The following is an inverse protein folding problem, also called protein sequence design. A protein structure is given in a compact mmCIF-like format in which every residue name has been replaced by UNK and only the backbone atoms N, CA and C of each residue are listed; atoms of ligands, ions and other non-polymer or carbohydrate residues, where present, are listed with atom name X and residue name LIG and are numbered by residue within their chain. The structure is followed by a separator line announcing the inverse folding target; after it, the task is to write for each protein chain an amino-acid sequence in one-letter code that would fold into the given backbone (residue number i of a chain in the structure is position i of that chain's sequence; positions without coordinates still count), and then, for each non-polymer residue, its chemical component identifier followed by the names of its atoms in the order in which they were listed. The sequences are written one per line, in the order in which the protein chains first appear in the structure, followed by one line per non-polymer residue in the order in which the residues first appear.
data_IF_250572910633
#
_entry.id   IF_250572910633
#
_cell.length_a   1.000
_cell.length_b   1.000
_cell.length_c   1.000
_cell.angle_alpha   90.00
_cell.angle_beta   90.00
_cell.angle_gamma   90.00
#
_symmetry.space_group_name_H-M   'P 1'
#
loop_
_entity.id
_entity.type
_entity.pdbx_description
1 polymer ?
#
# COMPACT_ATOMS: atom_id res chain seq x y z
N UNK A 1 8.77 -30.79 40.35
CA UNK A 1 8.38 -30.13 38.93
C UNK A 1 8.61 -28.73 39.29
N UNK A 2 9.96 -27.90 39.00
CA UNK A 2 10.31 -26.35 38.67
C UNK A 2 9.33 -26.11 37.20
N UNK A 3 8.79 -25.01 37.69
CA UNK A 3 8.30 -24.46 36.00
C UNK A 3 9.50 -24.52 35.38
N UNK A 4 9.49 -24.87 34.01
CA UNK A 4 10.32 -24.16 32.97
C UNK A 4 10.28 -22.86 33.10
N UNK A 5 11.63 -22.45 33.37
CA UNK A 5 11.73 -20.62 33.48
C UNK A 5 11.76 -20.57 32.08
N UNK A 6 10.86 -19.84 31.77
CA UNK A 6 10.86 -19.38 30.30
C UNK A 6 11.72 -18.52 29.97
N UNK A 7 13.10 -18.47 28.95
CA UNK A 7 14.17 -17.09 28.68
C UNK A 7 13.27 -16.05 28.38
N UNK A 8 13.06 -15.02 29.15
CA UNK A 8 12.33 -13.88 28.45
C UNK A 8 12.84 -13.51 27.44
N UNK A 9 14.38 -13.60 27.27
CA UNK A 9 15.37 -12.88 25.91
C UNK A 9 15.09 -14.02 24.75
N UNK A 10 14.92 -15.31 25.08
CA UNK A 10 14.53 -16.32 23.70
C UNK A 10 13.11 -15.96 23.28
N UNK A 11 12.70 -15.20 24.37
CA UNK A 11 10.69 -15.00 23.60
C UNK A 11 10.63 -13.66 23.00
N UNK A 12 11.22 -13.13 23.32
CA UNK A 12 11.70 -11.81 22.62
C UNK A 12 12.23 -11.62 21.30
N UNK A 13 13.32 -12.63 21.00
CA UNK A 13 14.23 -12.90 19.60
C UNK A 13 12.95 -13.51 18.88
N UNK A 14 12.49 -14.37 19.67
CA UNK A 14 11.41 -15.28 18.84
C UNK A 14 10.40 -14.53 17.87
N UNK A 15 9.73 -13.86 18.74
CA UNK A 15 8.95 -12.54 18.67
C UNK A 15 9.36 -11.62 17.32
N UNK A 16 10.60 -11.24 17.56
CA UNK A 16 11.56 -10.21 16.24
C UNK A 16 11.15 -11.06 15.03
N UNK A 17 11.56 -12.41 15.00
CA UNK A 17 11.94 -12.95 14.21
C UNK A 17 10.85 -13.27 13.40
N UNK A 18 9.85 -13.42 13.77
CA UNK A 18 8.62 -13.72 13.57
C UNK A 18 7.80 -12.44 13.06
N UNK A 19 7.77 -11.27 13.55
CA UNK A 19 7.45 -10.11 13.14
C UNK A 19 8.34 -9.40 11.86
N UNK A 20 9.16 -9.95 11.70
CA UNK A 20 10.15 -9.60 10.36
C UNK A 20 9.63 -10.25 9.32
N UNK A 21 9.67 -11.46 9.50
CA UNK A 21 9.23 -12.99 8.69
C UNK A 21 7.59 -12.51 7.97
N UNK A 22 6.83 -12.19 8.92
CA UNK A 22 5.28 -11.76 8.52
C UNK A 22 5.88 -10.61 7.67
N UNK A 23 6.40 -9.10 7.79
CA UNK A 23 6.40 -8.50 6.64
C UNK A 23 7.32 -9.00 5.47
N UNK A 24 8.41 -9.83 5.91
CA UNK A 24 8.58 -10.20 4.41
C UNK A 24 7.52 -10.91 3.32
N UNK A 25 6.59 -11.58 4.45
CA UNK A 25 5.49 -13.07 3.40
C UNK A 25 4.18 -11.96 3.10
N UNK A 26 4.12 -10.73 3.70
CA UNK A 26 2.98 -9.38 3.63
C UNK A 26 3.97 -9.01 2.54
N UNK A 27 5.05 -8.39 2.28
CA UNK A 27 5.47 -7.63 1.26
C UNK A 27 5.71 -8.63 -0.20
N UNK A 28 5.62 -9.45 0.17
CA UNK A 28 5.87 -10.69 -0.97
C UNK A 28 4.48 -10.99 -1.69
N UNK A 29 3.73 -11.38 -0.90
CA UNK A 29 2.53 -11.27 -1.39
C UNK A 29 1.46 -10.25 -1.74
N UNK A 30 1.91 -9.49 -1.32
CA UNK A 30 1.35 -7.67 -1.90
C UNK A 30 2.24 -7.86 -3.46
N UNK A 31 3.31 -7.62 -3.30
CA UNK A 31 3.91 -7.44 -4.61
C UNK A 31 3.26 -8.03 -5.87
N UNK A 32 3.78 -9.48 -5.50
CA UNK A 32 3.07 -10.53 -6.43
C UNK A 32 1.59 -10.43 -6.80
N UNK A 33 0.48 -9.97 -6.45
CA UNK A 33 -0.73 -9.61 -6.40
C UNK A 33 -0.70 -7.97 -7.08
N UNK A 34 0.33 -7.26 -6.66
CA UNK A 34 0.10 -6.01 -7.48
C UNK A 34 1.07 -6.16 -8.76
N UNK A 35 1.48 -6.65 -8.82
CA UNK A 35 1.70 -7.13 -10.53
C UNK A 35 1.02 -7.34 -11.10
N UNK A 36 0.27 -8.66 -10.53
CA UNK A 36 -1.31 -9.40 -11.45
C UNK A 36 -1.62 -7.96 -11.89
N UNK A 37 -2.37 -7.46 -10.69
CA UNK A 37 -2.74 -6.28 -11.03
C UNK A 37 -2.34 -4.90 -12.04
N UNK A 38 -1.24 -4.26 -12.00
CA UNK A 38 -0.75 -3.59 -12.76
C UNK A 38 -0.76 -3.99 -14.23
N UNK A 39 -0.67 -5.44 -14.94
CA UNK A 39 -0.53 -6.55 -16.00
C UNK A 39 -1.69 -6.83 -16.26
N UNK A 40 -2.73 -6.67 -15.70
CA UNK A 40 -4.38 -7.79 -16.21
C UNK A 40 -5.46 -6.47 -16.08
N UNK A 41 -5.04 -5.59 -15.29
CA UNK A 41 -6.37 -4.87 -14.55
C UNK A 41 -5.91 -3.20 -15.11
N UNK A 42 -5.16 -2.83 -14.48
CA UNK A 42 -5.02 -1.20 -14.71
C UNK A 42 -4.73 -0.82 -16.21
N UNK A 43 -5.42 0.41 -16.58
CA UNK A 43 -5.41 1.17 -17.71
C UNK A 43 -4.32 1.69 -17.76
N UNK A 44 -3.94 1.82 -19.00
CA UNK A 44 -1.96 2.27 -19.32
C UNK A 44 -1.57 3.62 -18.59
N UNK A 45 -1.91 4.31 -18.27
CA UNK A 45 -1.56 5.91 -17.80
C UNK A 45 -1.77 5.46 -16.36
N UNK A 46 -1.92 4.39 -15.70
CA UNK A 46 -1.51 3.79 -14.42
C UNK A 46 -0.32 3.44 -13.90
N UNK A 47 -0.41 2.22 -15.44
CA UNK A 47 0.46 1.22 -15.35
C UNK A 47 2.25 1.90 -14.73
N UNK A 48 2.48 2.89 -15.13
CA UNK A 48 3.38 2.93 -15.54
C UNK A 48 4.29 3.84 -13.55
N UNK A 49 3.34 4.14 -13.24
CA UNK A 49 3.54 4.90 -11.92
C UNK A 49 3.27 4.06 -10.66
N UNK A 50 2.90 2.56 -11.00
CA UNK A 50 2.35 2.08 -9.30
C UNK A 50 4.22 1.05 -9.45
N UNK A 51 5.33 1.30 -10.15
CA UNK A 51 6.81 0.97 -10.28
C UNK A 51 7.30 1.74 -9.01
N UNK A 52 6.74 2.62 -8.82
CA UNK A 52 7.57 3.46 -7.81
C UNK A 52 7.11 2.57 -6.19
N UNK A 53 5.48 2.38 -6.42
CA UNK A 53 4.99 1.85 -4.82
C UNK A 53 5.51 0.53 -4.72
N UNK A 54 5.57 -0.42 -6.01
CA UNK A 54 6.02 -1.36 -6.21
C UNK A 54 7.99 -1.63 -5.80
N UNK A 55 8.61 -0.54 -6.07
CA UNK A 55 10.20 -0.31 -5.05
C UNK A 55 9.80 -0.36 -3.42
N UNK A 56 9.42 0.82 -3.39
CA UNK A 56 8.92 1.00 -1.34
C UNK A 56 8.37 -0.58 -1.09
N UNK A 57 7.68 -1.01 -1.82
CA UNK A 57 7.06 -2.61 -0.97
C UNK A 57 8.34 -3.29 -1.14
N UNK A 58 8.81 -3.48 -1.80
CA UNK A 58 10.29 -3.98 -1.94
C UNK A 58 11.42 -3.49 -1.48
N UNK A 59 11.22 -2.46 -0.75
CA UNK A 59 12.14 -1.86 0.77
C UNK A 59 11.46 -2.32 1.83
N UNK A 60 10.07 -2.60 2.03
CA UNK A 60 9.43 -3.18 3.09
C UNK A 60 9.93 -4.46 2.93
N UNK A 61 10.06 -5.37 2.08
CA UNK A 61 10.34 -6.35 1.93
C UNK A 61 11.90 -6.75 2.79
N UNK A 62 12.62 -5.83 2.16
CA UNK A 62 13.89 -5.37 2.58
C UNK A 62 14.42 -5.45 3.80
N UNK A 63 13.53 -4.31 4.20
CA UNK A 63 13.33 -3.79 5.87
C UNK A 63 13.39 -5.15 6.95
N UNK A 64 12.30 -6.03 6.15
CA UNK A 64 11.88 -7.31 6.85
C UNK A 64 13.12 -8.32 6.90
N UNK A 65 13.82 -8.93 5.70
CA UNK A 65 14.92 -9.55 5.54
C UNK A 65 16.31 -9.63 6.28
N UNK A 66 16.35 -7.94 6.61
CA UNK A 66 17.33 -7.02 7.11
C UNK A 66 16.73 -7.31 8.87
N UNK A 67 16.46 -7.29 8.88
CA UNK A 67 15.83 -7.40 10.61
C UNK A 67 15.93 -9.07 10.98
N UNK A 68 15.67 -10.00 9.92
CA UNK A 68 15.93 -11.73 10.00
C UNK A 68 17.15 -11.69 9.73
N UNK A 69 18.14 -10.80 9.37
CA UNK A 69 19.85 -11.12 9.36
C UNK A 69 20.63 -10.63 10.55
N UNK A 70 19.79 -9.60 11.11
CA UNK A 70 20.15 -8.48 12.60
C UNK A 70 20.00 -9.71 13.79
N UNK A 71 19.05 -10.44 13.64
CA UNK A 71 18.14 -11.49 15.06
C UNK A 71 19.27 -13.02 14.49
N UNK A 72 20.07 -13.08 13.42
CA UNK A 72 20.95 -14.03 13.41
C UNK A 72 22.14 -13.53 13.58
N UNK A 73 22.87 -12.51 13.92
CA UNK A 73 24.11 -11.57 14.33
C UNK A 73 24.53 -11.10 13.25
N UNK A 74 24.24 -10.89 11.77
CA UNK A 74 24.90 -10.14 10.66
C UNK A 74 24.90 -8.47 10.91
N UNK A 75 26.50 -8.13 11.35
CA UNK A 75 26.81 -7.10 11.74
C UNK A 75 26.27 -5.90 10.78
N UNK A 76 26.42 -5.83 9.13
CA UNK A 76 25.52 -4.31 8.67
C UNK A 76 24.16 -5.09 8.68
N UNK A 77 23.30 -5.40 8.88
CA UNK A 77 21.57 -5.92 8.91
C UNK A 77 21.22 -4.55 9.54
N UNK A 78 21.81 -4.11 10.67
CA UNK A 78 21.12 -2.96 11.22
C UNK A 78 21.04 -1.64 10.53
N UNK A 79 22.14 -1.01 9.96
CA UNK A 79 22.38 -0.14 8.76
C UNK A 79 21.40 -0.56 8.07
N UNK A 80 20.84 -1.58 7.12
CA UNK A 80 20.20 -2.23 6.17
C UNK A 80 18.62 -1.74 6.48
N UNK A 81 18.16 -2.27 7.46
CA UNK A 81 17.54 -2.38 7.85
C UNK A 81 16.76 -0.49 7.78
N UNK A 82 17.53 0.23 8.37
CA UNK A 82 17.57 1.94 8.63
C UNK A 82 17.22 2.50 7.35
N UNK A 83 17.79 2.01 6.32
CA UNK A 83 18.52 2.43 5.26
C UNK A 83 17.27 1.67 4.31
N UNK A 84 16.67 0.76 4.33
CA UNK A 84 15.62 0.05 3.88
C UNK A 84 14.33 0.62 4.06
N UNK A 85 13.95 1.23 5.55
CA UNK A 85 12.96 1.81 6.35
C UNK A 85 12.85 3.41 5.16
N UNK A 86 13.76 4.10 5.41
CA UNK A 86 13.81 5.52 4.82
C UNK A 86 13.67 5.35 3.30
N UNK A 87 14.35 4.28 2.81
CA UNK A 87 13.42 4.07 1.06
C UNK A 87 11.67 3.86 0.96
N UNK A 88 11.00 2.92 2.29
CA UNK A 88 9.99 2.64 1.91
C UNK A 88 8.91 4.20 1.90
N UNK A 89 9.53 5.09 2.87
CA UNK A 89 9.05 6.35 3.36
C UNK A 89 8.96 6.92 1.55
N UNK A 90 10.40 7.35 1.15
CA UNK A 90 10.26 7.78 -0.45
C UNK A 90 9.83 7.68 -1.20
N UNK A 91 9.72 5.87 -1.33
CA UNK A 91 8.69 5.52 -2.54
C UNK A 91 7.20 5.10 -2.45
N UNK A 92 6.83 5.55 -1.44
CA UNK A 92 5.82 5.24 -1.16
C UNK A 92 4.91 6.82 -0.97
N UNK A 93 5.77 7.58 -0.74
CA UNK A 93 5.75 9.39 -0.87
C UNK A 93 5.22 9.50 -2.68
N UNK A 94 6.18 8.72 -3.20
CA UNK A 94 6.30 9.28 -4.64
C UNK A 94 5.72 8.58 -5.33
N UNK A 95 5.04 7.45 -4.93
CA UNK A 95 3.99 6.11 -5.55
C UNK A 95 2.77 6.52 -5.54
N UNK A 96 2.15 7.27 -4.39
CA UNK A 96 0.74 7.70 -3.73
C UNK A 96 0.95 9.10 -4.51
N UNK A 97 2.10 10.19 -4.29
CA UNK A 97 2.10 10.94 -5.34
C UNK A 97 1.48 10.75 -6.56
N UNK A 98 2.03 10.06 -7.41
CA UNK A 98 2.01 9.53 -8.89
C UNK A 98 0.43 9.26 -8.73
N UNK A 99 -0.65 8.28 -8.21
CA UNK A 99 -1.31 7.94 -8.08
C UNK A 99 -2.49 9.30 -7.87
N UNK A 100 -1.96 10.02 -6.82
CA UNK A 100 -3.18 11.33 -7.11
C UNK A 100 -3.05 12.00 -8.10
N UNK A 101 -2.00 12.08 -8.78
CA UNK A 101 -2.05 13.40 -10.02
C UNK A 101 -2.35 12.38 -10.94
N UNK A 102 -2.50 10.81 -10.89
CA UNK A 102 -3.28 9.81 -12.19
C UNK A 102 -4.60 10.29 -12.07
N UNK A 103 -4.99 10.94 -10.78
CA UNK A 103 -6.63 10.99 -10.62
C UNK A 103 -7.44 12.60 -10.90
N UNK A 104 -6.27 13.50 -11.81
CA UNK A 104 -6.70 14.54 -11.53
C UNK A 104 -6.91 15.56 -10.10
N UNK A 105 -5.60 14.94 -9.38
CA UNK A 105 -5.32 16.11 -7.93
C UNK A 105 -4.22 17.39 -8.47
N UNK A 106 -4.80 18.29 -8.02
CA UNK A 106 -4.08 19.60 -8.26
C UNK A 106 -2.47 19.35 -8.04
N UNK A 107 -1.73 19.90 -9.25
CA UNK A 107 -0.42 20.08 -9.35
C UNK A 107 0.00 21.29 -8.84
N UNK A 108 0.98 21.72 -7.98
CA UNK A 108 1.67 23.30 -7.13
C UNK A 108 2.72 23.25 -8.52
N UNK A 109 2.92 22.52 -9.08
CA UNK A 109 4.43 22.79 -10.09
C UNK A 109 4.14 21.98 -11.43
N UNK A 110 4.46 22.88 -12.40
CA UNK A 110 4.53 22.18 -14.00
C UNK A 110 4.93 20.82 -14.29
N UNK A 111 4.58 20.18 -15.13
CA UNK A 111 4.35 18.88 -15.80
C UNK A 111 5.68 18.76 -16.17
N UNK A 112 7.07 19.60 -17.14
CA UNK A 112 8.28 19.41 -17.44
C UNK A 112 9.09 19.76 -15.60
N UNK A 113 8.73 20.55 -15.33
CA UNK A 113 9.58 20.08 -13.65
C UNK A 113 9.53 19.21 -12.88
N UNK A 114 8.20 18.85 -13.22
CA UNK A 114 7.80 17.63 -12.15
C UNK A 114 8.79 16.12 -12.76
N UNK A 115 9.17 15.97 -13.97
CA UNK A 115 9.37 14.80 -14.43
C UNK A 115 10.97 14.34 -14.10
N UNK A 116 11.50 15.98 -13.71
CA UNK A 116 12.86 16.06 -12.93
C UNK A 116 13.29 15.81 -11.04
N UNK A 117 11.64 16.22 -10.23
CA UNK A 117 11.62 16.47 -9.28
C UNK A 117 12.00 15.05 -8.59
N UNK A 118 10.80 13.96 -9.34
CA UNK A 118 11.15 12.60 -8.51
C UNK A 118 12.59 12.29 -8.15
N UNK A 119 13.50 11.88 -9.47
CA UNK A 119 14.92 11.21 -9.67
C UNK A 119 15.78 12.51 -8.68
N UNK A 120 15.88 13.47 -9.07
CA UNK A 120 16.40 14.66 -7.94
C UNK A 120 16.42 14.98 -6.69
N UNK A 121 14.80 14.32 -6.23
CA UNK A 121 14.40 14.46 -4.41
C UNK A 121 15.27 12.70 -4.25
N UNK A 122 14.91 12.12 -4.99
CA UNK A 122 15.80 10.38 -4.84
C UNK A 122 17.00 10.55 -4.54
N UNK A 123 17.50 10.80 -5.60
CA UNK A 123 19.46 11.58 -5.81
C UNK A 123 19.84 12.41 -4.93
N UNK A 124 19.23 13.48 -4.46
CA UNK A 124 19.18 14.33 -3.24
C UNK A 124 19.28 13.75 -1.94
N UNK A 125 18.28 13.03 -1.56
CA UNK A 125 17.69 12.17 -0.63
C UNK A 125 19.11 11.29 -0.46
N UNK A 126 19.56 10.22 -1.59
CA UNK A 126 20.89 9.11 -1.57
C UNK A 126 22.03 10.34 -1.05
N UNK A 127 22.25 10.87 -1.70
CA UNK A 127 23.24 11.73 -1.53
C UNK A 127 23.69 12.46 0.19
N UNK A 128 22.47 12.96 0.77
CA UNK A 128 22.31 13.59 1.81
C UNK A 128 22.61 12.86 3.01
N UNK A 129 22.08 11.36 2.45
CA UNK A 129 21.91 9.91 3.61
C UNK A 129 23.07 9.78 3.31
N UNK A 130 24.01 9.77 2.39
CA UNK A 130 25.89 9.15 2.76
C UNK A 130 26.62 10.43 3.39
N UNK A 131 26.06 11.60 3.57
CA UNK A 131 27.18 12.48 3.74
C UNK A 131 26.83 12.70 4.69
N UNK A 132 25.43 12.41 5.36
CA UNK A 132 24.84 12.28 6.90
C UNK A 132 26.10 11.08 7.28
N UNK A 133 25.82 9.92 6.62
CA UNK A 133 26.49 8.59 7.48
C UNK A 133 27.58 8.86 7.55
N UNK A 134 28.95 9.71 6.59
CA UNK A 134 30.06 9.81 6.19
C UNK A 134 30.55 10.80 7.53
N UNK A 135 30.05 12.05 7.65
CA UNK A 135 30.22 13.50 8.13
C UNK A 135 29.44 13.60 9.23
N UNK A 136 27.97 12.88 9.56
CA UNK A 136 27.74 13.92 10.75
C UNK A 136 27.58 12.63 12.10
N UNK A 137 27.17 13.46 12.88
CA UNK A 137 26.81 12.71 14.07
C UNK A 137 25.93 11.73 14.20
N UNK A 138 25.82 10.30 15.19
CA UNK A 138 24.72 9.60 15.09
C UNK A 138 23.47 10.37 15.34
N UNK A 139 23.33 11.41 16.32
CA UNK A 139 22.33 11.68 16.74
C UNK A 139 21.98 12.88 15.80
N UNK A 140 22.79 13.77 15.01
CA UNK A 140 22.28 14.30 14.03
C UNK A 140 22.08 13.78 12.63
N UNK A 141 22.36 12.51 12.46
CA UNK A 141 22.02 11.39 11.61
C UNK A 141 20.35 11.39 11.79
N UNK A 142 20.33 10.97 13.52
CA UNK A 142 19.15 10.30 13.67
C UNK A 142 17.88 11.85 13.54
N UNK A 143 18.31 12.61 14.25
CA UNK A 143 17.17 13.79 14.01
C UNK A 143 16.93 13.51 12.61
N UNK A 144 17.97 13.91 11.41
CA UNK A 144 17.60 14.40 10.22
C UNK A 144 16.86 13.36 9.81
N UNK A 145 16.77 11.81 9.92
CA UNK A 145 16.32 11.03 9.41
C UNK A 145 14.66 10.88 9.62
N UNK A 146 14.62 11.04 10.54
CA UNK A 146 13.06 11.40 11.67
C UNK A 146 12.31 12.74 11.10
N UNK A 147 13.36 13.64 11.23
CA UNK A 147 12.53 14.64 10.55
C UNK A 147 12.43 14.40 8.94
N UNK A 148 13.10 14.33 8.18
CA UNK A 148 12.74 13.45 7.15
C UNK A 148 11.41 12.92 6.90
N UNK A 149 11.95 11.75 8.00
CA UNK A 149 10.20 10.12 7.77
C UNK A 149 8.94 11.17 8.18
N UNK A 150 9.29 12.13 9.19
CA UNK A 150 7.82 13.07 9.49
C UNK A 150 6.91 13.50 8.21
N UNK A 151 7.93 14.47 7.76
CA UNK A 151 7.85 15.12 6.48
C UNK A 151 6.95 14.47 5.13
N UNK A 152 8.20 13.51 4.94
CA UNK A 152 7.18 12.34 3.90
C UNK A 152 6.30 11.52 4.31
N UNK A 153 6.33 11.45 5.76
CA UNK A 153 4.70 10.57 6.01
C UNK A 153 3.85 11.46 5.69
N UNK A 154 3.56 12.99 6.47
CA UNK A 154 3.09 14.51 6.25
C UNK A 154 2.40 14.07 4.72
N UNK A 155 3.48 14.25 3.90
CA UNK A 155 3.48 14.03 2.37
C UNK A 155 2.25 13.39 1.98
N UNK A 156 3.39 12.01 2.58
CA UNK A 156 2.13 10.88 1.89
C UNK A 156 0.46 10.60 2.33
N UNK A 157 0.58 11.15 3.09
CA UNK A 157 -0.78 11.14 3.83
C UNK A 157 -2.02 12.26 3.41
N UNK A 158 -1.14 13.67 2.90
CA UNK A 158 -2.02 14.31 2.23
C UNK A 158 -2.31 13.72 0.84
N UNK A 159 -1.36 13.54 -0.18
CA UNK A 159 -1.99 12.59 -1.27
C UNK A 159 -2.44 11.31 -1.23
N UNK A 160 -2.37 10.89 -0.20
CA UNK A 160 -3.25 9.57 0.27
C UNK A 160 -4.77 9.99 0.24
N UNK A 161 -4.75 10.92 0.95
CA UNK A 161 -6.16 11.05 1.65
C UNK A 161 -6.97 12.35 0.34
N UNK A 162 -6.28 13.29 -0.71
CA UNK A 162 -6.80 13.95 -1.44
C UNK A 162 -6.88 12.21 -2.41
N UNK A 163 -6.36 11.13 -2.62
CA UNK A 163 -6.74 10.29 -4.07
C UNK A 163 -8.18 10.27 -3.57
N UNK A 164 -8.04 9.02 -1.78
CA UNK A 164 -9.34 8.49 -1.63
C UNK A 164 -10.49 9.54 -1.80
N UNK A 165 -10.50 10.62 -1.64
CA UNK A 165 -11.62 11.64 -2.05
C UNK A 165 -12.05 12.01 -3.22
N UNK A 166 -10.59 11.98 -4.83
CA UNK A 166 -10.99 11.98 -5.85
C UNK A 166 -12.25 10.97 -6.37
N UNK A 167 -11.43 9.37 -5.93
CA UNK A 167 -11.74 8.48 -6.67
C UNK A 167 -12.56 7.22 -5.73
N UNK A 168 -13.65 8.39 -5.08
CA UNK A 168 -14.14 7.20 -3.72
C UNK A 168 -15.09 6.12 -4.71
N UNK A 169 -15.43 4.85 -3.98
CA UNK A 169 -16.10 3.72 -4.94
C UNK A 169 -14.59 2.89 -5.57
N UNK A 170 -13.62 3.59 -6.00
CA UNK A 170 -12.69 2.53 -6.70
C UNK A 170 -11.69 2.31 -6.29
N UNK A 171 -11.44 1.04 -7.33
CA UNK A 171 -10.04 0.32 -6.66
C UNK A 171 -9.28 1.03 -5.99
N UNK A 172 -8.46 2.01 -6.34
CA UNK A 172 -7.88 2.85 -6.24
C UNK A 172 -7.85 3.05 -4.78
N UNK A 173 -9.05 3.96 -4.59
CA UNK A 173 -8.78 4.27 -3.15
C UNK A 173 -9.06 3.56 -2.18
N UNK A 174 -9.85 2.24 -2.65
CA UNK A 174 -9.35 1.23 -1.56
C UNK A 174 -8.25 0.52 -1.06
N UNK A 175 -7.28 0.52 -2.28
CA UNK A 175 -5.93 0.07 -2.11
C UNK A 175 -5.45 1.15 -1.46
N UNK A 176 -5.48 2.64 -1.22
CA UNK A 176 -5.05 3.69 -1.06
C UNK A 176 -5.02 3.46 0.73
N UNK A 177 -6.86 3.64 0.92
CA UNK A 177 -7.33 2.96 2.42
C UNK A 177 -6.59 2.25 3.16
N UNK A 178 -6.14 0.78 2.64
CA UNK A 178 -5.59 -0.46 3.21
C UNK A 178 -3.76 0.12 3.86
N UNK A 179 -3.61 0.21 2.56
CA UNK A 179 -2.01 0.73 2.52
C UNK A 179 -1.49 1.75 3.52
N UNK A 180 -2.60 2.75 3.85
CA UNK A 180 -1.61 4.04 4.39
C UNK A 180 -1.87 3.81 6.42
N UNK A 181 -2.35 2.78 6.99
CA UNK A 181 -2.04 2.49 7.66
C UNK A 181 -0.80 1.61 8.13
N UNK A 182 -0.32 1.07 6.91
CA UNK A 182 1.24 -0.12 6.97
C UNK A 182 2.39 1.47 7.03
N UNK A 183 1.84 2.28 5.99
CA UNK A 183 3.04 3.32 6.31
C UNK A 183 2.91 4.19 7.73
N UNK A 184 1.97 4.62 8.27
CA UNK A 184 1.44 4.52 9.45
C UNK A 184 2.59 3.79 10.65
N UNK A 185 2.52 2.70 10.20
CA UNK A 185 2.96 1.43 11.21
C UNK A 185 4.68 1.75 11.22
N UNK A 186 5.25 1.79 9.93
CA UNK A 186 6.35 1.58 10.08
C UNK A 186 7.24 2.75 10.53
N UNK A 187 5.61 4.01 10.44
CA UNK A 187 6.64 5.45 10.87
C UNK A 187 6.56 5.35 12.31
N UNK A 188 6.15 4.19 13.05
CA UNK A 188 5.88 4.45 14.69
C UNK A 188 7.44 3.47 14.70
N UNK A 189 7.51 1.97 14.16
CA UNK A 189 8.81 1.66 13.77
C UNK A 189 10.07 2.89 13.96
N UNK A 190 10.33 3.19 12.94
CA UNK A 190 11.14 4.42 12.35
C UNK A 190 11.41 5.22 13.29
N UNK A 191 10.73 5.58 14.27
CA UNK A 191 10.68 6.41 15.01
C UNK A 191 11.30 6.00 16.23
N UNK A 192 10.78 4.84 16.40
CA UNK A 192 11.18 4.09 18.10
C UNK A 192 12.45 3.45 17.63
N UNK A 193 12.99 3.17 16.70
CA UNK A 193 14.32 2.51 16.40
C UNK A 193 15.57 3.60 16.46
N UNK A 194 14.69 5.16 16.46
CA UNK A 194 15.90 6.19 16.98
C UNK A 194 15.98 6.53 18.15
N UNK A 195 14.74 6.54 19.37
CA UNK A 195 14.69 6.32 20.42
C UNK A 195 15.64 6.73 21.59
N UNK A 196 16.93 5.62 21.40
CA UNK A 196 18.23 5.07 21.76
C UNK A 196 18.71 6.55 21.59
N UNK A 197 18.97 6.61 20.03
CA UNK A 197 20.18 7.56 19.25
C UNK A 197 19.57 9.21 19.95
N UNK A 198 18.60 9.77 20.29
CA UNK A 198 17.88 10.71 20.44
C UNK A 198 17.68 10.99 21.30
N UNK A 199 18.49 10.20 22.84
CA UNK A 199 18.30 10.13 24.05
C UNK A 199 16.83 10.48 24.61
N UNK A 200 16.04 10.17 24.07
CA UNK A 200 14.15 9.94 24.29
C UNK A 200 13.82 9.99 25.89
N UNK A 201 13.46 10.36 26.58
CA UNK A 201 13.01 9.40 28.31
C UNK A 201 11.42 8.30 27.50
N UNK A 202 12.07 7.32 27.95
CA UNK A 202 11.51 5.72 27.58
C UNK A 202 11.60 5.06 26.74
N UNK A 203 13.30 5.12 26.14
CA UNK A 203 14.43 4.51 25.44
C UNK A 203 13.70 3.00 25.56
N UNK A 204 13.27 2.26 26.52
CA UNK A 204 13.09 0.46 27.01
C UNK A 204 11.90 0.57 26.23
N UNK A 205 10.46 1.37 25.83
CA UNK A 205 9.36 1.54 25.47
C UNK A 205 9.62 1.05 23.67
N UNK A 206 11.04 1.53 22.85
CA UNK A 206 10.86 1.95 21.89
C UNK A 206 11.42 0.02 21.07
N UNK A 207 11.80 -0.71 21.66
CA UNK A 207 11.53 -1.99 21.52
C UNK A 207 10.59 -2.49 21.28
N UNK A 208 9.92 -2.62 22.27
CA UNK A 208 8.11 -2.87 22.17
C UNK A 208 7.64 -2.63 21.06
N UNK A 209 7.61 -0.88 20.93
CA UNK A 209 6.98 -0.11 19.91
C UNK A 209 7.32 -0.33 18.32
N UNK A 210 8.70 -0.41 18.15
CA UNK A 210 9.27 -1.52 17.28
C UNK A 210 8.66 -2.70 16.67
N UNK A 211 8.72 -3.51 18.17
CA UNK A 211 8.29 -4.87 17.59
C UNK A 211 6.70 -4.63 17.47
N UNK A 212 5.62 -3.92 17.61
CA UNK A 212 4.63 -4.29 17.27
C UNK A 212 4.05 -3.38 16.58
N UNK A 213 4.37 -2.20 15.92
CA UNK A 213 5.01 -1.68 14.89
C UNK A 213 4.88 -2.62 13.50
N UNK A 214 6.08 -3.47 13.68
CA UNK A 214 6.62 -4.26 12.24
C UNK A 214 5.48 -5.23 12.36
N UNK A 215 4.79 -5.85 13.52
CA UNK A 215 4.17 -6.71 13.42
C UNK A 215 2.40 -6.09 12.88
N UNK A 216 1.93 -5.11 13.12
CA UNK A 216 1.16 -4.32 12.84
C UNK A 216 1.36 -4.00 11.02
N UNK A 217 2.31 -3.46 10.63
CA UNK A 217 2.94 -3.25 9.25
C UNK A 217 2.68 -4.34 8.48
N UNK A 218 3.31 -5.48 8.51
CA UNK A 218 3.04 -6.83 8.17
C UNK A 218 1.54 -7.53 7.73
N UNK A 219 0.84 -6.72 9.04
CA UNK A 219 -0.83 -7.38 9.17
C UNK A 219 -1.25 -5.75 7.71
N UNK A 220 -1.42 -4.74 7.80
CA UNK A 220 -1.67 -4.10 6.87
C UNK A 220 -1.13 -4.25 5.45
N UNK A 221 0.50 -4.53 5.32
CA UNK A 221 0.51 -4.75 4.02
C UNK A 221 -0.14 -6.01 3.51
N UNK A 222 -0.21 -7.48 4.40
CA UNK A 222 -1.46 -8.39 3.93
C UNK A 222 -2.41 -8.15 3.60
N UNK A 223 -3.41 -7.11 4.37
CA UNK A 223 -4.70 -6.38 4.10
C UNK A 223 -4.82 -5.74 3.29
N UNK A 224 -3.66 -4.87 2.27
CA UNK A 224 -3.49 -4.96 1.46
C UNK A 224 -3.99 -5.50 0.54
N UNK A 225 -2.99 -6.64 0.57
CA UNK A 225 -2.99 -7.29 -0.74
C UNK A 225 -4.04 -8.44 -0.99
N UNK A 226 -4.85 -8.74 -0.11
CA UNK A 226 -6.21 -9.24 0.23
C UNK A 226 -7.36 -8.45 -0.89
N UNK A 227 -7.23 -6.92 -0.20
CA UNK A 227 -7.91 -6.41 -1.05
C UNK A 227 -7.80 -6.30 -2.27
N UNK A 228 -6.64 -6.30 -3.12
CA UNK A 228 -6.15 -5.95 -4.60
C UNK A 228 -6.72 -7.40 -5.01
N UNK A 229 -6.82 -8.40 -4.39
CA UNK A 229 -7.00 -10.28 -4.72
C UNK A 229 -8.61 -9.83 -5.05
N UNK A 230 -9.47 -9.33 -3.77
CA UNK A 230 -11.07 -9.19 -3.94
C UNK A 230 -11.31 -8.41 -4.79
N UNK A 231 -10.97 -7.31 -5.44
CA UNK A 231 -10.88 -6.78 -6.29
C UNK A 231 -10.73 -7.34 -7.76
N UNK A 232 -9.88 -8.11 -8.14
CA UNK A 232 -9.22 -8.92 -9.52
C UNK A 232 -10.45 -9.90 -9.47
N UNK A 233 -11.19 -10.20 -8.10
CA UNK A 233 -12.12 -11.12 -8.19
C UNK A 233 -13.20 -10.69 -8.93
N UNK A 234 -13.67 -9.91 -8.66
CA UNK A 234 -14.68 -9.07 -8.91
C UNK A 234 -15.01 -8.52 -10.15
N UNK A 235 -13.94 -7.98 -10.61
CA UNK A 235 -14.00 -8.20 -12.45
C UNK A 235 -13.90 -9.43 -13.34
N UNK A 236 -13.35 -10.54 -12.58
CA UNK A 236 -13.41 -11.58 -13.22
C UNK A 236 -15.18 -12.35 -13.12
N UNK A 237 -15.86 -11.81 -11.85
CA UNK A 237 -16.94 -12.63 -12.30
C UNK A 237 -18.08 -11.55 -13.14
N UNK A 238 -17.46 -10.28 -13.36
CA UNK A 238 -18.38 -9.32 -14.15
C UNK A 238 -17.99 -9.90 -15.47
N UNK A 239 -17.17 -10.29 -15.92
CA UNK A 239 -16.50 -11.07 -17.63
C UNK A 239 -17.05 -12.70 -17.21
N UNK A 240 -17.58 -13.39 -16.28
CA UNK A 240 -17.71 -14.66 -15.86
C UNK A 240 -19.23 -15.54 -16.66
N UNK A 241 -19.28 -15.92 -17.90
CA UNK A 241 -20.65 -15.99 -18.73
C UNK A 241 -21.36 -16.26 -17.96
N UNK A 242 -21.39 -17.08 -16.98
CA UNK A 242 -22.57 -17.89 -15.62
C UNK A 242 -23.21 -16.88 -14.98
N UNK A 243 -22.60 -15.67 -14.55
CA UNK A 243 -23.59 -14.38 -13.90
C UNK A 243 -24.88 -14.07 -14.69
N UNK A 244 -24.77 -13.97 -16.07
CA UNK A 244 -25.09 -13.38 -17.37
C UNK A 244 -26.58 -13.69 -18.01
N UNK A 245 -26.30 -15.38 -17.42
CA UNK A 245 -27.13 -16.34 -17.67
C UNK A 245 -28.90 -16.58 -17.27
N UNK A 246 -29.29 -15.75 -16.47
CA UNK A 246 -30.61 -15.89 -15.59
C UNK A 246 -31.54 -14.32 -15.74
N UNK A 247 -30.75 -13.21 -16.17
CA UNK A 247 -31.89 -12.13 -16.52
C UNK A 247 -32.73 -12.32 -17.63
N UNK A 248 -33.22 -13.46 -18.07
CA UNK A 248 -33.00 -12.93 -19.56
C UNK A 248 -34.49 -14.70 -19.88
N UNK A 249 -34.40 -15.51 -18.81
CA UNK A 249 -35.97 -16.46 -18.60
C UNK A 249 -36.76 -16.23 -17.70
N UNK A 250 -36.85 -15.18 -16.71
CA UNK A 250 -38.32 -14.86 -16.72
C UNK A 250 -39.10 -13.21 -17.24
N UNK A 251 -38.55 -13.40 -18.38
CA UNK A 251 -39.32 -12.28 -19.29
C UNK A 251 -40.35 -12.65 -19.05
N UNK A 252 -41.80 -11.07 -19.01
CA UNK A 252 -43.31 -11.25 -18.80
C UNK A 252 -44.12 -12.14 -19.66
N UNK A 253 -44.34 -13.11 -19.22
CA UNK A 253 -45.55 -13.98 -19.75
C UNK A 253 -46.38 -13.52 -21.12
N UNK A 254 -46.33 -13.73 -22.22
CA UNK A 254 -47.01 -13.32 -23.22
C UNK A 254 -48.10 -12.49 -23.50
N UNK A 255 -48.63 -11.19 -22.93
CA UNK A 255 -49.75 -10.99 -22.75
C UNK A 255 -50.60 -11.02 -24.02
N UNK A 256 -51.62 -11.71 -23.67
CA UNK A 256 -52.78 -12.31 -24.31
C UNK A 256 -53.28 -11.28 -25.39
N UNK A 257 -53.24 -11.12 -26.17
CA UNK A 257 -53.82 -10.43 -27.64
C UNK A 257 -55.43 -10.55 -27.72
N UNK A 258 -55.47 -9.05 -26.87
CA UNK A 258 -57.37 -8.67 -27.12
C UNK A 258 -57.70 -9.43 -28.53
N UNK A 259 -59.14 -10.33 -28.13
CA UNK A 259 -59.83 -10.90 -29.47
C UNK A 259 -59.86 -9.34 -30.83
N UNK A 260 -59.62 -9.93 -32.46
CA UNK A 260 -60.31 -8.75 -32.97
C UNK A 260 -61.14 -8.43 -32.62
N UNK A 261 -61.85 -7.19 -33.09
CA UNK A 261 -62.95 -6.47 -32.99
C UNK A 261 -63.54 -7.28 -34.36
N UNK A 262 -65.09 -7.49 -34.39
CA UNK A 262 -65.64 -7.86 -36.33
C UNK A 262 -65.41 -6.62 -36.50
N UNK A 263 -64.69 -6.88 -38.11
CA UNK A 263 -65.04 -5.82 -38.96
C UNK A 263 -66.55 -5.88 -39.70
N UNK A 264 -67.04 -4.18 -39.63
CA UNK A 264 -68.25 -4.26 -39.83
C UNK A 264 -68.46 -3.88 -41.58
N UNK A 265 -69.77 -4.90 -41.64
CA UNK A 265 -69.99 -5.23 -42.54
C UNK A 265 -70.83 -4.03 -43.16
N UNK A 266 -69.95 -3.51 -44.52
CA UNK A 266 -70.77 -2.65 -45.35
C UNK A 266 -72.21 -3.33 -45.96
N UNK A 267 -73.15 -2.05 -45.54
CA UNK A 267 -74.35 -2.44 -45.68
C UNK A 267 -74.39 -1.79 -47.24
N UNK A 268 -75.42 -2.08 -48.19
CA UNK A 268 -75.09 -1.73 -49.64
C UNK A 268 -76.31 -0.69 -49.33
N UNK A 269 -76.48 0.46 -50.31
CA UNK A 269 -77.13 1.51 -50.99
C UNK A 269 -78.36 0.56 -51.88
N UNK A 270 -79.33 0.98 -51.59
CA UNK A 270 -80.48 1.14 -53.09
C UNK A 270 -82.16 1.57 -52.67
N UNK A 271 -82.16 2.02 -53.55
CA UNK A 271 -83.24 2.88 -53.68
C UNK A 271 -84.73 2.61 -52.70
#
# INVERSE_FOLDING_TARGET
MTPAQTDPAATLTVARYLGYLTVVAAAGCLLWYLRQYARRILAGPYRERWRYLAVGIGAAAVYGLAGIAETAGVAPAGSFRRGATLFVFLFAAIGVRAIHRSVGGPSLLSDDTLQWVGPTVVAGFVAAWWLAYLFASATAVAGLEVVGLLLATAYTLYHAVGTVRTEEGTSIAAFTRQFTPALLAFAVVAVADHAVALSLPGAPLGDGLALVGTVLAGAFLFTTAVAIRQQGGEVQRLYDPTTWRRAGEDGPAPRDSPAEAPTAEEQPTDD
#
